data_IF_685522187314
#
_entry.id   IF_685522187314
#
_cell.length_a   1.000
_cell.length_b   1.000
_cell.length_c   1.000
_cell.angle_alpha   90.00
_cell.angle_beta   90.00
_cell.angle_gamma   90.00
#
_symmetry.space_group_name_H-M   'P 1'
#
loop_
_entity.id
_entity.type
_entity.pdbx_description
1 polymer ?
#
# COMPACT_ATOMS: atom_id res chain seq x y z
N UNK A 1 -14.68 -9.91 -7.55
CA UNK A 1 -14.66 -9.65 -9.07
C UNK A 1 -13.38 -9.42 -9.47
N UNK A 2 -12.73 -10.27 -9.94
CA UNK A 2 -11.13 -9.65 -10.42
C UNK A 2 -11.17 -8.88 -11.93
N UNK A 3 -10.61 -7.96 -11.84
CA UNK A 3 -10.52 -6.57 -12.88
C UNK A 3 -9.94 -7.97 -14.03
N UNK A 4 -10.39 -7.85 -15.51
CA UNK A 4 -10.39 -8.91 -16.33
C UNK A 4 -8.47 -8.31 -16.66
N UNK A 5 -8.28 -7.28 -16.23
CA UNK A 5 -6.54 -6.45 -16.71
C UNK A 5 -5.83 -7.67 -15.67
N UNK A 6 -6.14 -7.97 -14.44
CA UNK A 6 -5.12 -9.13 -13.56
C UNK A 6 -5.25 -10.09 -13.63
N UNK A 7 -5.77 -10.44 -14.62
CA UNK A 7 -5.99 -12.08 -15.03
C UNK A 7 -5.04 -12.22 -16.15
N UNK A 8 -5.05 -10.99 -17.03
CA UNK A 8 -4.03 -11.13 -18.01
C UNK A 8 -2.53 -10.78 -17.82
N UNK A 9 -2.36 -9.62 -16.99
CA UNK A 9 -1.15 -9.62 -16.04
C UNK A 9 -0.28 -10.68 -15.45
N UNK A 10 -1.29 -11.33 -15.09
CA UNK A 10 -0.71 -12.60 -14.41
C UNK A 10 -0.05 -14.02 -15.05
N UNK A 11 -1.41 -13.96 -16.01
CA UNK A 11 -0.87 -14.85 -17.35
C UNK A 11 0.38 -14.68 -17.96
N UNK A 12 0.71 -13.39 -18.25
CA UNK A 12 1.91 -12.69 -18.78
C UNK A 12 3.21 -12.97 -17.80
N UNK A 13 3.30 -13.09 -16.47
CA UNK A 13 3.78 -13.69 -15.53
C UNK A 13 4.40 -15.09 -15.58
N UNK A 14 3.09 -15.93 -15.80
CA UNK A 14 3.27 -17.59 -16.23
C UNK A 14 4.04 -17.48 -17.31
N UNK A 15 4.06 -17.04 -17.62
CA UNK A 15 5.11 -17.25 -19.28
C UNK A 15 6.87 -17.43 -19.01
N UNK A 16 6.97 -16.73 -17.80
CA UNK A 16 8.90 -17.05 -17.29
C UNK A 16 9.23 -16.43 -18.32
N UNK A 17 10.88 -16.35 -17.63
CA UNK A 17 11.49 -15.37 -18.83
C UNK A 17 12.03 -13.73 -18.30
N UNK A 18 12.04 -13.30 -19.49
CA UNK A 18 11.84 -11.71 -19.53
C UNK A 18 10.43 -11.48 -20.24
N UNK A 19 9.34 -10.90 -18.82
CA UNK A 19 8.06 -10.51 -19.46
C UNK A 19 7.96 -8.74 -19.12
N UNK A 20 8.04 -8.25 -20.69
CA UNK A 20 7.34 -6.79 -20.46
C UNK A 20 6.11 -6.58 -20.21
N UNK A 21 5.62 -5.41 -19.02
CA UNK A 21 4.24 -5.34 -19.23
C UNK A 21 4.09 -4.23 -19.43
N UNK A 22 3.02 -3.59 -20.22
CA UNK A 22 2.69 -2.09 -20.87
C UNK A 22 1.44 -1.45 -19.88
N UNK A 23 2.30 -0.32 -18.82
CA UNK A 23 1.32 0.09 -18.08
C UNK A 23 0.51 1.38 -18.12
N UNK A 24 0.32 2.02 -19.40
CA UNK A 24 -0.08 2.36 -20.27
C UNK A 24 -1.49 2.77 -20.21
N UNK A 25 -2.39 1.44 -20.15
CA UNK A 25 -4.19 1.91 -19.48
C UNK A 25 -4.00 1.66 -18.27
N UNK A 26 -3.08 1.70 -17.34
CA UNK A 26 -3.22 1.02 -15.70
C UNK A 26 -2.76 2.29 -15.12
N UNK A 27 -4.03 2.94 -14.49
CA UNK A 27 -3.74 4.02 -13.54
C UNK A 27 -3.04 3.97 -11.99
N UNK A 28 -3.11 2.35 -12.09
CA UNK A 28 -2.89 1.63 -10.42
C UNK A 28 -2.58 0.41 -10.73
N UNK A 29 -1.73 -0.48 -10.00
CA UNK A 29 -1.64 -1.95 -10.30
C UNK A 29 -1.93 -2.33 -9.06
N UNK A 30 -2.69 -3.90 -9.76
CA UNK A 30 -3.51 -4.67 -8.89
C UNK A 30 -2.19 -4.94 -7.64
N UNK A 31 -2.55 -5.03 -6.31
CA UNK A 31 -1.79 -5.82 -5.15
C UNK A 31 -1.92 -7.42 -5.94
N UNK A 32 -3.00 -8.38 -6.03
CA UNK A 32 -3.12 -9.21 -6.87
C UNK A 32 -1.91 -9.83 -7.71
N UNK A 33 -1.95 -9.10 -8.72
CA UNK A 33 -0.25 -9.04 -9.41
C UNK A 33 0.71 -8.69 -8.39
N UNK A 34 0.90 -7.95 -7.97
CA UNK A 34 2.14 -7.89 -7.49
C UNK A 34 2.57 -8.79 -6.61
N UNK A 35 1.86 -9.84 -5.82
CA UNK A 35 1.73 -10.98 -5.16
C UNK A 35 2.05 -11.64 -5.78
N UNK A 36 1.75 -12.26 -6.93
CA UNK A 36 2.04 -13.08 -8.10
C UNK A 36 3.05 -12.91 -8.68
N UNK A 37 3.83 -11.71 -9.15
CA UNK A 37 5.19 -11.53 -9.31
C UNK A 37 6.68 -11.83 -8.58
N UNK A 38 6.03 -11.22 -7.38
CA UNK A 38 6.49 -11.55 -5.95
C UNK A 38 7.03 -13.55 -5.94
N UNK A 39 6.15 -14.32 -6.37
CA UNK A 39 6.03 -15.70 -6.40
C UNK A 39 6.79 -16.43 -7.51
N UNK A 40 6.81 -15.50 -8.74
CA UNK A 40 7.32 -16.45 -9.46
C UNK A 40 9.06 -16.19 -9.20
N UNK A 41 9.84 -16.73 -9.99
CA UNK A 41 11.26 -17.19 -9.02
C UNK A 41 12.18 -16.10 -9.35
N UNK A 42 12.83 -15.64 -8.83
CA UNK A 42 14.29 -14.21 -9.10
C UNK A 42 14.60 -13.99 -10.13
N UNK A 43 15.19 -14.86 -11.02
CA UNK A 43 15.21 -15.35 -11.87
C UNK A 43 14.84 -14.70 -13.48
N UNK A 44 12.97 -14.70 -13.19
CA UNK A 44 12.18 -13.85 -14.23
C UNK A 44 12.36 -12.37 -13.72
N UNK A 45 13.20 -11.75 -14.56
CA UNK A 45 12.55 -10.15 -14.67
C UNK A 45 11.34 -9.55 -15.66
N UNK A 46 11.21 -9.09 -14.09
CA UNK A 46 10.03 -8.23 -14.56
C UNK A 46 10.04 -6.51 -15.19
N UNK A 47 9.85 -6.03 -16.54
CA UNK A 47 10.17 -4.54 -17.09
C UNK A 47 8.58 -3.89 -17.05
N UNK A 48 8.53 -3.23 -16.31
CA UNK A 48 7.31 -2.44 -15.97
C UNK A 48 7.32 -0.84 -17.10
N UNK A 49 6.35 -0.59 -18.12
CA UNK A 49 6.72 0.72 -18.80
C UNK A 49 5.44 0.85 -18.90
N UNK A 50 5.95 2.84 -19.63
CA UNK A 50 4.57 3.31 -19.34
C UNK A 50 3.97 3.84 -17.52
N UNK A 51 4.83 3.26 -17.00
CA UNK A 51 4.17 3.47 -15.40
C UNK A 51 3.77 4.80 -14.63
N UNK A 52 2.52 4.68 -14.75
CA UNK A 52 1.93 5.75 -14.03
C UNK A 52 2.94 6.53 -12.70
N UNK A 53 3.06 7.91 -12.27
CA UNK A 53 3.62 8.62 -11.34
C UNK A 53 3.59 7.77 -9.60
N UNK A 54 1.99 7.63 -9.81
CA UNK A 54 1.82 7.07 -8.33
C UNK A 54 1.55 5.66 -7.86
N UNK A 55 1.63 5.02 -9.77
CA UNK A 55 2.25 3.51 -8.99
C UNK A 55 4.01 3.35 -9.08
N UNK A 56 5.06 4.32 -9.71
CA UNK A 56 6.23 4.30 -9.39
C UNK A 56 6.57 4.54 -7.93
N UNK A 57 5.54 5.40 -7.57
CA UNK A 57 5.78 5.14 -5.94
C UNK A 57 5.28 4.58 -5.07
N UNK A 58 3.96 3.96 -5.17
CA UNK A 58 3.83 2.27 -4.52
C UNK A 58 4.86 1.18 -4.72
N UNK A 59 5.64 1.45 -5.92
CA UNK A 59 6.36 0.14 -5.77
C UNK A 59 7.62 0.58 -5.04
N UNK A 60 7.96 1.77 -5.08
CA UNK A 60 9.31 2.33 -4.25
C UNK A 60 8.93 2.20 -2.34
N UNK A 61 7.19 2.31 -2.06
CA UNK A 61 7.05 2.60 -0.39
C UNK A 61 6.81 0.88 -0.27
N UNK A 62 6.27 -0.21 -1.26
CA UNK A 62 6.61 -1.70 -0.98
C UNK A 62 7.75 -2.01 -0.94
N UNK A 63 9.18 -1.02 -0.98
CA UNK A 63 10.47 -1.90 -1.16
C UNK A 63 10.96 -2.60 -2.80
N UNK A 64 9.82 -2.82 -3.64
CA UNK A 64 9.64 -3.78 -4.67
C UNK A 64 10.74 -2.85 -6.14
N UNK A 65 11.20 -1.75 -6.32
CA UNK A 65 12.17 -1.81 -7.13
C UNK A 65 13.16 -2.70 -7.41
N UNK A 66 13.49 -3.32 -6.74
CA UNK A 66 14.44 -4.55 -6.93
C UNK A 66 13.96 -5.48 -7.44
N UNK A 67 12.92 -5.66 -7.43
CA UNK A 67 11.70 -6.80 -8.25
C UNK A 67 11.73 -6.38 -9.59
N UNK A 68 11.16 -5.17 -9.88
CA UNK A 68 10.99 -4.73 -10.83
C UNK A 68 11.20 -3.65 -11.68
N UNK A 69 11.73 -3.68 -12.53
CA UNK A 69 12.46 -2.75 -13.49
C UNK A 69 11.80 -1.68 -13.83
N UNK A 70 11.50 -0.61 -13.86
CA UNK A 70 10.89 0.53 -14.31
C UNK A 70 11.40 1.47 -15.66
N UNK A 71 11.29 0.99 -16.33
CA UNK A 71 12.40 1.61 -17.79
C UNK A 71 12.50 2.98 -17.88
N UNK A 72 11.51 4.28 -17.10
CA UNK A 72 11.68 5.45 -16.82
C UNK A 72 11.38 5.69 -15.30
N UNK A 73 12.05 5.50 -14.17
CA UNK A 73 11.47 5.42 -12.74
C UNK A 73 11.23 7.08 -12.70
N UNK A 74 10.29 7.53 -12.63
CA UNK A 74 9.63 8.48 -12.00
C UNK A 74 10.36 9.11 -10.56
N UNK A 75 11.07 10.51 -11.07
CA UNK A 75 12.09 11.10 -9.53
C UNK A 75 11.16 10.33 -8.31
N UNK A 76 11.72 10.04 -7.40
CA UNK A 76 11.39 9.24 -5.82
C UNK A 76 11.18 10.54 -4.73
N UNK A 77 9.69 10.66 -4.39
CA UNK A 77 9.24 10.91 -3.58
C UNK A 77 9.54 10.64 -1.90
N UNK A 78 9.55 9.36 -2.11
CA UNK A 78 9.48 8.59 -0.81
C UNK A 78 10.61 8.80 -0.17
N UNK A 79 10.74 9.16 0.73
CA UNK A 79 12.10 9.24 1.73
C UNK A 79 11.37 9.03 3.28
N UNK A 80 12.05 8.19 4.23
CA UNK A 80 11.55 7.67 5.03
C UNK A 80 10.53 7.32 5.52
N UNK A 81 9.56 6.32 5.64
CA UNK A 81 8.31 6.27 5.86
C UNK A 81 8.36 5.59 6.93
N UNK A 82 7.74 6.36 8.51
CA UNK A 82 7.69 6.25 10.13
C UNK A 82 7.07 4.75 9.91
N UNK A 83 6.70 3.82 9.49
CA UNK A 83 6.06 2.75 8.93
C UNK A 83 6.48 1.71 8.12
N UNK A 84 6.16 0.39 8.24
CA UNK A 84 6.61 -0.74 7.36
C UNK A 84 5.73 -0.83 6.65
N UNK A 85 5.74 -1.73 4.94
CA UNK A 85 4.43 -1.59 4.16
C UNK A 85 4.77 -2.96 3.70
N UNK A 86 4.11 -4.00 3.73
CA UNK A 86 4.24 -4.93 3.08
C UNK A 86 2.45 -5.24 1.90
N UNK A 87 2.35 -6.56 1.80
CA UNK A 87 1.68 -7.05 0.90
C UNK A 87 0.89 -8.35 1.94
N UNK A 88 -0.52 -8.28 1.96
CA UNK A 88 -0.94 -9.72 2.89
C UNK A 88 -2.02 -10.21 1.45
N UNK A 89 -2.88 -11.59 1.90
CA UNK A 89 -3.61 -12.26 1.27
C UNK A 89 -4.68 -11.67 0.53
N UNK A 90 -4.71 -10.24 1.32
CA UNK A 90 -6.30 -9.05 1.03
C UNK A 90 -6.16 -8.21 0.42
N UNK A 91 -5.08 -7.66 0.38
CA UNK A 91 -4.04 -6.38 -0.40
C UNK A 91 -2.76 -6.08 0.34
N UNK A 92 -2.55 -4.92 0.99
CA UNK A 92 -1.54 -4.35 1.88
C UNK A 92 -1.42 -4.14 3.74
N UNK A 93 -0.51 -4.49 3.83
CA UNK A 93 -0.24 -4.48 5.37
C UNK A 93 0.59 -3.32 5.68
N UNK A 94 0.04 -2.43 6.63
CA UNK A 94 0.98 -1.18 7.20
C UNK A 94 1.73 -2.01 8.62
N UNK A 95 2.82 -1.43 9.17
CA UNK A 95 3.20 -1.75 10.43
C UNK A 95 3.14 -0.87 11.04
N UNK A 96 2.59 -0.45 12.11
CA UNK A 96 3.33 0.90 12.18
C UNK A 96 4.27 0.37 13.94
N UNK A 97 4.57 1.07 14.40
CA UNK A 97 6.03 1.02 15.73
C UNK A 97 4.96 2.51 16.83
N UNK A 98 5.41 2.15 17.88
CA UNK A 98 5.39 2.63 19.12
C UNK A 98 4.81 4.31 18.73
N UNK A 99 6.05 4.59 18.63
CA UNK A 99 6.91 6.11 17.95
C UNK A 99 6.31 6.94 17.03
N UNK A 100 5.21 6.06 16.01
CA UNK A 100 4.46 6.47 14.99
C UNK A 100 3.64 8.09 15.24
N UNK A 101 3.01 8.10 16.62
CA UNK A 101 2.04 9.41 17.05
C UNK A 101 3.05 10.53 17.08
N UNK A 102 4.41 10.27 17.36
CA UNK A 102 5.45 11.46 17.11
C UNK A 102 5.64 11.38 16.05
N UNK A 103 6.46 10.93 14.71
CA UNK A 103 6.51 10.92 13.88
C UNK A 103 5.66 12.21 13.04
N UNK A 104 6.77 13.00 12.83
CA UNK A 104 6.29 14.58 11.69
C UNK A 104 6.16 14.13 10.50
N UNK A 105 6.76 12.81 9.93
CA UNK A 105 6.40 12.40 8.52
C UNK A 105 5.06 12.31 8.11
N UNK A 106 4.18 11.57 8.90
CA UNK A 106 2.75 11.75 8.86
C UNK A 106 1.92 13.33 8.53
N UNK A 107 2.22 13.40 8.52
CA UNK A 107 1.81 15.34 8.15
C UNK A 107 2.36 15.22 6.31
N UNK A 108 3.15 14.54 5.84
CA UNK A 108 3.35 14.91 4.40
C UNK A 108 2.87 14.11 3.85
N UNK A 109 2.51 14.10 2.27
CA UNK A 109 1.72 13.47 1.65
C UNK A 109 2.40 12.71 1.09
N UNK A 110 3.72 12.16 1.43
CA UNK A 110 4.65 10.99 0.93
C UNK A 110 4.13 10.12 1.63
N UNK A 111 3.47 10.50 2.81
CA UNK A 111 2.84 9.15 4.18
C UNK A 111 1.82 8.30 3.33
N UNK A 112 0.95 8.79 2.66
CA UNK A 112 -0.46 7.96 2.36
C UNK A 112 -0.73 8.05 1.28
N UNK A 113 0.20 8.79 0.04
CA UNK A 113 -0.22 9.51 -1.80
C UNK A 113 0.07 7.67 -2.38
N UNK A 114 1.12 7.07 -1.74
CA UNK A 114 1.86 5.99 -2.44
C UNK A 114 0.19 5.20 -2.85
N UNK A 115 -0.29 4.77 -2.22
CA UNK A 115 -1.70 3.84 -1.86
C UNK A 115 -2.54 4.72 -3.26
N UNK A 116 -2.81 5.48 -3.84
CA UNK A 116 -3.42 5.66 -5.32
C UNK A 116 -2.37 4.89 -6.25
N UNK A 117 -1.63 4.71 -6.23
CA UNK A 117 -1.02 3.79 -7.09
C UNK A 117 -1.71 2.39 -7.23
N UNK A 118 -2.29 1.60 -6.03
CA UNK A 118 -2.71 0.53 -5.81
C UNK A 118 -4.06 -0.02 -6.03
N UNK A 119 -4.33 -0.70 -6.55
CA UNK A 119 -5.80 -1.56 -6.50
C UNK A 119 -5.55 -2.56 -5.45
N UNK A 120 -6.28 -2.36 -4.15
CA UNK A 120 -6.33 -3.29 -3.27
C UNK A 120 -8.05 -3.04 -2.81
N UNK A 121 -8.16 -4.79 -2.34
CA UNK A 121 -9.06 -4.86 -1.55
C UNK A 121 -9.61 -4.07 -0.31
N UNK A 122 -8.31 -4.44 0.42
CA UNK A 122 -8.14 -4.03 2.29
C UNK A 122 -6.54 -3.57 2.01
N UNK A 123 -6.47 -2.69 3.24
CA UNK A 123 -5.35 -2.13 3.83
C UNK A 123 -5.64 -2.32 5.12
N UNK A 124 -4.84 -3.04 5.61
CA UNK A 124 -4.65 -3.73 7.08
C UNK A 124 -3.61 -2.62 8.17
N UNK A 125 -3.87 -1.69 8.85
CA UNK A 125 -3.10 -1.22 10.19
C UNK A 125 -2.84 -2.24 11.44
N UNK A 126 -1.52 -2.48 11.19
CA UNK A 126 -1.32 -3.12 12.51
C UNK A 126 -0.80 -2.07 13.54
N UNK A 127 -1.55 -2.05 14.73
CA UNK A 127 -2.01 -1.65 15.59
C UNK A 127 -1.06 -1.85 16.96
N UNK A 128 -0.69 -3.05 16.93
CA UNK A 128 -0.15 -3.79 18.35
C UNK A 128 0.77 -2.97 19.06
N UNK A 129 1.75 -2.10 18.63
CA UNK A 129 2.51 -1.40 19.55
C UNK A 129 2.17 0.04 19.57
N UNK A 130 1.02 0.12 19.21
CA UNK A 130 0.53 1.92 19.88
C UNK A 130 -0.66 1.78 20.58
N UNK A 131 0.13 2.52 21.47
CA UNK A 131 -0.30 2.76 23.14
C UNK A 131 -1.51 4.30 23.09
N UNK A 132 -1.32 4.99 22.68
CA UNK A 132 -2.22 6.49 22.51
C UNK A 132 -2.40 6.83 20.88
N UNK A 133 -3.41 7.29 20.67
CA UNK A 133 -3.40 8.45 19.15
C UNK A 133 -3.43 9.74 19.56
N UNK A 134 -3.04 10.36 19.19
CA UNK A 134 -3.10 11.58 19.17
C UNK A 134 -3.50 12.55 17.82
N UNK A 135 -3.92 13.69 17.60
CA UNK A 135 -4.29 14.30 16.65
C UNK A 135 -3.86 14.61 15.27
N UNK A 136 -2.12 13.87 14.86
CA UNK A 136 -1.61 14.32 14.28
C UNK A 136 -1.76 12.79 13.33
N UNK A 137 -1.94 11.67 14.48
CA UNK A 137 -2.02 10.02 14.11
C UNK A 137 -3.74 10.06 13.47
N UNK A 138 -4.76 10.43 14.25
CA UNK A 138 -5.87 10.64 13.57
C UNK A 138 -6.03 11.22 12.37
N UNK A 139 -5.49 12.43 11.74
CA UNK A 139 -5.41 13.15 10.81
C UNK A 139 -5.08 12.28 9.51
N UNK A 140 -3.86 11.60 10.02
CA UNK A 140 -3.53 10.29 8.79
C UNK A 140 -3.74 9.28 8.61
N UNK A 141 -4.48 8.76 9.47
CA UNK A 141 -5.87 7.61 9.36
C UNK A 141 -6.99 8.04 8.49
N UNK A 142 -7.37 9.53 8.58
CA UNK A 142 -8.20 9.85 7.80
C UNK A 142 -7.89 9.83 6.30
N UNK A 143 -7.05 10.54 6.16
CA UNK A 143 -6.39 10.91 4.80
C UNK A 143 -5.68 9.57 3.83
N UNK A 144 -5.26 8.18 4.72
CA UNK A 144 -4.93 7.06 4.59
C UNK A 144 -6.35 6.50 3.92
N UNK A 145 -7.44 6.40 4.58
CA UNK A 145 -8.97 5.83 4.70
C UNK A 145 -9.39 6.27 3.09
N UNK A 146 -9.11 7.59 3.02
CA UNK A 146 -9.70 8.79 1.80
C UNK A 146 -8.54 8.41 0.53
N UNK A 147 -7.15 7.81 0.34
CA UNK A 147 -6.26 7.70 -0.42
C UNK A 147 -6.61 5.94 -0.91
N UNK A 148 -6.92 5.26 0.28
CA UNK A 148 -7.29 4.05 -0.06
C UNK A 148 -8.45 3.66 -0.66
N UNK A 149 -9.50 4.40 -1.33
CA UNK A 149 -10.95 4.15 -1.74
C UNK A 149 -10.56 3.76 -3.43
N UNK A 150 -11.54 2.41 -3.67
CA UNK A 150 -12.10 1.75 -2.99
C UNK A 150 -11.91 0.55 -1.39
N UNK A 151 -10.60 0.56 -1.05
CA UNK A 151 -10.52 -0.24 -0.56
C UNK A 151 -11.11 0.03 0.91
N UNK A 152 -11.54 -1.56 1.55
CA UNK A 152 -11.77 -1.04 3.22
C UNK A 152 -10.76 -0.76 3.89
N UNK A 153 -10.40 -0.14 4.61
CA UNK A 153 -9.24 0.35 5.98
C UNK A 153 -9.56 -0.87 7.19
N UNK A 154 -8.71 -1.44 7.68
CA UNK A 154 -8.79 -2.11 8.81
C UNK A 154 -7.88 -2.18 9.53
N UNK A 155 -8.33 -1.79 11.11
CA UNK A 155 -7.14 -1.86 11.97
C UNK A 155 -7.26 -3.37 12.77
N UNK A 156 -5.88 -3.85 13.20
CA UNK A 156 -5.74 -4.66 13.94
C UNK A 156 -4.91 -5.03 15.13
N UNK A 157 -5.12 -5.49 16.10
CA UNK A 157 -4.52 -5.84 17.20
C UNK A 157 -4.38 -4.66 17.89
N UNK A 158 -5.55 -3.96 17.92
CA UNK A 158 -6.02 -2.26 18.64
C UNK A 158 -6.20 -2.28 19.83
N UNK A 159 -4.94 -1.84 20.54
CA UNK A 159 -5.48 -2.40 22.30
C UNK A 159 -6.64 -1.17 22.77
N UNK A 160 -7.49 -2.10 23.78
CA UNK A 160 -8.49 -1.34 24.02
C UNK A 160 -8.85 0.11 24.36
N UNK A 161 -7.90 0.40 25.10
CA UNK A 161 -7.66 2.24 25.24
C UNK A 161 -7.69 2.69 23.85
N UNK A 162 -7.00 2.41 23.02
CA UNK A 162 -6.76 2.88 21.77
C UNK A 162 -8.24 2.84 20.59
N UNK A 163 -8.58 1.72 20.97
CA UNK A 163 -9.98 1.67 20.14
C UNK A 163 -10.81 2.21 20.69
N UNK A 164 -11.55 2.60 22.22
CA UNK A 164 -12.14 3.38 22.68
C UNK A 164 -11.71 5.02 22.31
N UNK A 165 -10.88 5.53 22.13
CA UNK A 165 -10.65 6.84 21.57
C UNK A 165 -10.62 6.90 20.24
N UNK A 166 -10.60 5.95 19.77
CA UNK A 166 -11.11 5.71 17.92
C UNK A 166 -12.52 5.80 17.71
N UNK A 167 -13.46 4.75 18.67
CA UNK A 167 -14.49 4.86 18.37
C UNK A 167 -15.27 6.64 19.05
N UNK A 168 -14.78 6.95 19.71
CA UNK A 168 -15.08 8.28 20.67
C UNK A 168 -15.12 9.37 19.47
N UNK A 169 -14.58 9.37 18.74
CA UNK A 169 -13.97 10.14 17.37
C UNK A 169 -14.90 9.56 16.09
N UNK A 170 -15.55 8.45 16.04
CA UNK A 170 -16.05 8.30 14.95
C UNK A 170 -15.82 7.44 13.96
N UNK A 171 -14.17 7.26 14.21
CA UNK A 171 -13.28 6.80 12.97
C UNK A 171 -13.88 5.67 12.58
N UNK A 172 -14.71 4.93 13.49
CA UNK A 172 -15.31 3.25 13.02
C UNK A 172 -16.46 3.74 12.00
N UNK A 173 -16.74 4.54 11.29
CA UNK A 173 -17.70 5.04 10.26
C UNK A 173 -16.84 5.00 8.83
N UNK A 174 -15.22 4.72 9.10
CA UNK A 174 -14.42 4.90 7.99
C UNK A 174 -13.35 3.42 8.06
N UNK A 175 -13.40 3.15 9.06
CA UNK A 175 -12.43 1.88 8.96
C UNK A 175 -13.08 0.84 10.09
N UNK A 176 -12.91 -0.76 9.93
CA UNK A 176 -12.87 -1.90 10.85
C UNK A 176 -11.89 -1.44 11.86
N UNK A 177 -12.69 -1.45 13.49
CA UNK A 177 -11.06 -1.55 14.05
C UNK A 177 -12.16 -2.98 15.40
N UNK A 178 -10.54 -3.19 14.66
CA UNK A 178 -10.35 -4.33 15.84
C UNK A 178 -8.85 -4.84 16.70
#
# INVERSE_FOLDING_TARGET
MSDPNTADLIRQLAQGGRVRIDCATLSKLPTAFLREALRVPSSTQVTLVNVAPDVCSALEALALCTRFQVEKPAQSIIQDLPFTIGLDDNGVLITVDRTIAQSKLLDDQGSHRWLRGLTADKVTLDFGAVDQVNSMLVAWLLQLAQSSKPARVVLRRTKAQVQTQLKQLRLDQMMDIG
#
